data_IF_212702467881
#
_entry.id   IF_212702467881
#
_cell.length_a   1.000
_cell.length_b   1.000
_cell.length_c   1.000
_cell.angle_alpha   90.00
_cell.angle_beta   90.00
_cell.angle_gamma   90.00
#
_symmetry.space_group_name_H-M   'P 1'
#
loop_
_entity.id
_entity.type
_entity.pdbx_description
1 polymer ?
#
# COMPACT_ATOMS: atom_id res chain seq x y z
N UNK A 1 5.64 -28.73 -5.72
CA UNK A 1 6.00 -27.50 -6.49
C UNK A 1 5.70 -25.81 -6.09
N UNK A 2 4.75 -25.94 -7.16
CA UNK A 2 4.21 -24.31 -6.82
C UNK A 2 3.60 -23.54 -5.49
N UNK A 3 3.18 -24.58 -4.73
CA UNK A 3 2.60 -24.09 -3.14
C UNK A 3 4.27 -23.94 -2.43
N UNK A 4 5.19 -24.17 -2.79
CA UNK A 4 6.47 -24.81 -1.91
C UNK A 4 7.20 -23.24 -2.36
N UNK A 5 7.12 -22.74 -3.46
CA UNK A 5 7.48 -21.67 -3.86
C UNK A 5 7.02 -20.31 -3.23
N UNK A 6 5.93 -20.32 -3.85
CA UNK A 6 4.32 -19.16 -3.47
C UNK A 6 5.11 -18.79 -1.74
N UNK A 7 4.99 -20.26 -1.12
CA UNK A 7 5.33 -20.19 0.75
C UNK A 7 6.21 -19.31 0.51
N UNK A 8 7.75 -19.77 0.33
CA UNK A 8 9.07 -18.79 0.61
C UNK A 8 8.82 -17.81 0.16
N UNK A 9 8.54 -17.29 -1.18
CA UNK A 9 8.54 -16.16 -1.40
C UNK A 9 7.46 -15.14 -0.90
N UNK A 10 6.41 -15.56 -0.29
CA UNK A 10 5.23 -14.94 0.46
C UNK A 10 6.22 -14.63 1.71
N UNK A 11 6.62 -15.71 2.77
CA UNK A 11 7.86 -15.57 3.96
C UNK A 11 9.15 -14.34 3.87
N UNK A 12 9.66 -14.76 2.50
CA UNK A 12 11.06 -13.52 2.28
C UNK A 12 10.14 -12.16 2.20
N UNK A 13 8.87 -12.15 1.41
CA UNK A 13 8.20 -10.62 1.62
C UNK A 13 8.33 -10.71 2.85
N UNK A 14 7.61 -10.98 4.11
CA UNK A 14 7.33 -10.59 5.29
C UNK A 14 9.19 -10.49 6.22
N UNK A 15 9.68 -11.18 5.56
CA UNK A 15 11.03 -11.29 6.81
C UNK A 15 11.53 -9.71 6.11
N UNK A 16 11.50 -9.17 5.06
CA UNK A 16 11.96 -8.27 4.53
C UNK A 16 11.07 -7.06 4.61
N UNK A 17 9.74 -7.29 4.86
CA UNK A 17 8.95 -5.98 5.47
C UNK A 17 9.47 -5.83 6.88
N UNK A 18 9.56 -6.65 7.86
CA UNK A 18 10.00 -6.65 9.08
C UNK A 18 11.50 -6.33 9.07
N UNK A 19 12.31 -6.55 8.52
CA UNK A 19 13.66 -6.21 8.45
C UNK A 19 13.52 -4.90 8.29
N UNK A 20 12.72 -3.73 7.06
CA UNK A 20 12.57 -2.37 6.88
C UNK A 20 11.88 -2.06 7.68
N UNK A 21 10.68 -2.79 8.06
CA UNK A 21 10.54 -1.41 9.32
C UNK A 21 10.94 -1.14 10.84
N UNK A 22 11.87 -2.27 10.99
CA UNK A 22 12.93 -2.40 12.07
C UNK A 22 14.21 -1.25 11.62
N UNK A 23 14.99 -1.72 11.16
CA UNK A 23 15.52 -0.22 9.92
C UNK A 23 15.19 0.90 10.48
N UNK A 24 13.81 1.40 9.62
CA UNK A 24 13.12 2.78 9.88
C UNK A 24 13.38 3.14 10.70
N UNK A 25 12.53 2.50 11.85
CA UNK A 25 12.68 2.37 13.67
C UNK A 25 13.57 2.99 14.24
N UNK A 26 14.61 2.34 13.86
CA UNK A 26 16.19 2.84 14.55
C UNK A 26 16.11 3.93 13.91
N UNK A 27 16.18 4.72 12.37
CA UNK A 27 16.77 6.37 11.82
C UNK A 27 15.66 6.92 12.39
N UNK A 28 14.49 6.78 13.43
CA UNK A 28 13.84 7.74 13.75
C UNK A 28 14.22 7.24 15.37
N UNK A 29 15.27 6.85 15.79
CA UNK A 29 15.42 7.09 17.48
C UNK A 29 15.35 5.96 18.02
N UNK A 30 14.28 4.90 17.54
CA UNK A 30 13.42 3.83 18.32
C UNK A 30 14.58 2.92 18.37
N UNK A 31 15.12 2.32 19.11
CA UNK A 31 16.36 1.62 19.06
C UNK A 31 15.78 0.39 19.62
N UNK A 32 14.79 -0.10 19.91
CA UNK A 32 13.94 -1.29 20.26
C UNK A 32 13.92 -2.48 19.52
N UNK A 33 13.64 -3.89 20.14
CA UNK A 33 14.19 -4.74 19.51
C UNK A 33 13.10 -5.14 18.24
N UNK A 34 13.59 -6.01 17.75
CA UNK A 34 12.82 -6.69 16.00
C UNK A 34 11.30 -7.42 16.60
N UNK A 35 10.83 -7.16 17.87
CA UNK A 35 9.90 -7.73 18.33
C UNK A 35 9.00 -6.70 18.20
N UNK A 36 9.61 -5.23 18.30
CA UNK A 36 8.59 -4.30 18.52
C UNK A 36 8.56 -3.93 17.29
N UNK A 37 9.12 -3.78 15.88
CA UNK A 37 8.96 -3.58 14.54
C UNK A 37 8.12 -5.08 14.40
N UNK A 38 8.02 -5.90 15.14
CA UNK A 38 6.63 -7.35 14.74
C UNK A 38 5.56 -6.80 15.43
N UNK A 39 5.52 -6.10 16.03
CA UNK A 39 4.12 -5.45 16.43
C UNK A 39 3.08 -4.29 16.05
N UNK A 40 4.46 -4.04 15.24
CA UNK A 40 3.86 -2.63 14.65
C UNK A 40 3.37 -2.98 13.31
N UNK A 41 4.35 -4.28 13.28
CA UNK A 41 3.97 -4.49 11.49
C UNK A 41 2.51 -5.30 11.79
N UNK A 42 1.96 -6.63 12.86
CA UNK A 42 1.06 -7.08 13.13
C UNK A 42 -0.28 -5.67 13.48
N UNK A 43 -0.02 -4.99 14.03
CA UNK A 43 -1.35 -3.78 14.42
C UNK A 43 -1.75 -2.68 13.36
N UNK A 44 -0.63 -2.66 12.91
CA UNK A 44 -0.92 -1.88 11.20
C UNK A 44 -1.83 -2.53 10.31
N UNK A 45 -1.07 -4.26 10.02
CA UNK A 45 -1.77 -5.03 9.36
C UNK A 45 -3.28 -5.35 9.87
N UNK A 46 -3.63 -5.50 11.13
CA UNK A 46 -5.09 -5.62 11.19
C UNK A 46 -5.69 -4.66 11.52
N UNK A 47 -5.21 -3.04 11.53
CA UNK A 47 -5.98 -2.00 11.59
C UNK A 47 -6.19 -1.78 9.70
N UNK A 48 -5.13 -2.06 8.66
CA UNK A 48 -5.97 -1.77 7.85
C UNK A 48 -6.40 -3.15 7.10
N UNK A 49 -6.49 -4.07 7.69
CA UNK A 49 -8.47 -4.78 7.72
C UNK A 49 -8.98 -4.38 7.47
N UNK A 50 -9.29 -3.64 8.23
CA UNK A 50 -10.95 -3.15 8.44
C UNK A 50 -10.98 -2.05 7.56
N UNK A 51 -11.36 -1.64 6.30
CA UNK A 51 -12.19 -0.85 5.54
C UNK A 51 -12.61 -0.24 6.19
N UNK A 52 -12.33 0.58 7.22
CA UNK A 52 -13.44 1.87 7.93
C UNK A 52 -12.97 3.26 7.36
N UNK A 53 -12.12 3.52 6.63
CA UNK A 53 -12.23 5.00 6.15
C UNK A 53 -11.30 4.64 5.02
N UNK A 54 -11.42 5.76 3.80
CA UNK A 54 -10.97 5.65 2.23
C UNK A 54 -9.54 5.76 2.20
N UNK A 55 -8.88 6.40 3.55
CA UNK A 55 -7.57 6.56 3.36
C UNK A 55 -6.84 6.27 4.86
N UNK A 56 -6.99 5.73 5.40
CA UNK A 56 -6.15 5.03 6.62
C UNK A 56 -5.32 6.35 7.13
N UNK A 57 -5.58 7.31 7.15
CA UNK A 57 -4.94 8.31 7.63
C UNK A 57 -5.14 8.40 8.92
N UNK A 58 -4.14 8.53 10.02
CA UNK A 58 -4.57 8.18 11.03
C UNK A 58 -4.20 7.38 11.58
N UNK A 59 -5.34 6.26 11.52
CA UNK A 59 -5.03 4.90 11.72
C UNK A 59 -3.90 4.19 11.20
N UNK A 60 -3.43 4.41 10.42
CA UNK A 60 -2.17 3.53 10.51
C UNK A 60 -0.82 4.23 11.56
N UNK A 61 -0.82 5.55 11.78
CA UNK A 61 -0.32 6.10 12.79
C UNK A 61 -0.31 5.66 14.11
N UNK A 62 -1.84 6.13 14.40
CA UNK A 62 -1.81 5.68 16.21
C UNK A 62 -1.73 4.00 16.13
N UNK A 63 -1.97 3.25 14.81
CA UNK A 63 -1.49 2.23 15.22
C UNK A 63 0.17 1.60 15.78
N UNK A 64 0.84 2.57 15.10
CA UNK A 64 1.97 2.22 14.91
C UNK A 64 2.67 3.15 16.44
N UNK A 65 2.11 4.19 17.09
CA UNK A 65 1.64 4.54 18.13
C UNK A 65 1.56 3.92 19.64
N UNK A 66 0.03 2.78 19.37
CA UNK A 66 0.06 2.00 20.17
C UNK A 66 0.73 0.84 20.03
N UNK A 67 1.18 0.22 18.86
CA UNK A 67 2.27 -0.69 19.27
C UNK A 67 3.54 -0.05 20.17
N UNK A 68 4.15 0.71 19.85
CA UNK A 68 5.11 1.10 20.69
C UNK A 68 5.45 1.29 21.88
N UNK A 69 4.03 1.83 22.66
CA UNK A 69 3.58 2.02 23.97
C UNK A 69 4.62 1.34 24.93
N UNK A 70 4.63 -0.13 24.82
CA UNK A 70 4.41 -1.24 25.71
C UNK A 70 6.08 -1.15 26.03
N UNK A 71 6.67 -0.54 25.47
CA UNK A 71 8.40 -0.53 25.03
C UNK A 71 8.92 0.40 25.45
N UNK A 72 7.98 2.03 26.23
CA UNK A 72 7.95 2.53 26.92
C UNK A 72 8.08 3.90 25.59
N UNK A 73 7.99 3.72 24.42
CA UNK A 73 8.02 4.93 23.50
C UNK A 73 6.89 5.80 23.56
N UNK A 74 6.60 7.03 23.96
CA UNK A 74 5.58 8.01 23.85
C UNK A 74 4.92 8.11 22.78
N UNK A 75 3.79 8.35 23.02
CA UNK A 75 2.26 8.06 21.78
C UNK A 75 2.87 9.19 21.11
N UNK A 76 2.81 10.52 21.15
CA UNK A 76 3.59 11.65 20.12
C UNK A 76 4.79 10.81 19.36
N UNK A 77 6.16 10.31 19.73
CA UNK A 77 7.02 9.82 19.43
C UNK A 77 6.48 8.59 18.26
N UNK A 78 5.82 7.81 18.93
CA UNK A 78 5.36 6.59 17.82
C UNK A 78 4.54 7.13 16.97
N UNK A 79 3.49 8.26 17.17
CA UNK A 79 2.82 8.57 15.59
C UNK A 79 3.86 9.36 14.85
N UNK A 80 4.76 9.90 15.56
CA UNK A 80 5.71 10.94 14.36
C UNK A 80 6.26 9.89 13.59
N UNK A 81 6.80 8.45 14.46
CA UNK A 81 7.37 7.36 13.61
C UNK A 81 6.69 6.82 12.63
N UNK A 82 5.22 7.05 12.66
CA UNK A 82 4.09 6.28 11.87
C UNK A 82 4.01 6.98 10.75
N UNK A 83 4.16 8.57 10.77
CA UNK A 83 4.39 9.28 9.61
C UNK A 83 4.84 9.03 8.92
N UNK A 84 6.19 8.97 9.60
CA UNK A 84 7.38 8.59 8.50
C UNK A 84 7.64 7.22 7.68
N UNK A 85 7.33 6.49 8.60
CA UNK A 85 7.22 5.03 8.11
C UNK A 85 5.97 5.30 6.80
N UNK A 86 4.92 6.17 7.23
CA UNK A 86 3.90 6.02 6.21
C UNK A 86 4.50 7.02 4.56
N UNK A 87 5.28 7.69 4.93
CA UNK A 87 6.14 8.46 3.64
C UNK A 87 6.80 7.55 2.76
N UNK A 88 7.77 7.04 3.84
CA UNK A 88 8.68 5.88 3.08
C UNK A 88 7.90 4.83 2.52
N UNK A 89 6.67 4.50 2.83
CA UNK A 89 5.94 3.08 2.17
C UNK A 89 5.35 3.91 0.98
N UNK A 90 5.00 4.76 0.87
CA UNK A 90 4.41 6.00 -0.53
C UNK A 90 5.07 6.21 -1.37
N UNK A 91 6.29 6.41 -0.84
CA UNK A 91 7.78 6.98 -1.83
C UNK A 91 8.28 6.07 -2.54
N UNK A 92 8.38 4.59 -1.65
CA UNK A 92 8.77 3.63 -2.40
C UNK A 92 7.95 3.01 -3.34
N UNK A 93 6.47 2.84 -2.76
CA UNK A 93 5.57 2.16 -3.70
C UNK A 93 5.06 3.20 -5.00
N UNK A 94 5.24 4.41 -5.03
CA UNK A 94 4.97 5.43 -6.19
C UNK A 94 6.47 5.40 -7.08
N UNK A 95 7.39 5.14 -6.54
CA UNK A 95 8.80 5.04 -7.46
C UNK A 95 8.89 3.52 -7.82
N UNK A 96 8.94 2.70 -7.54
CA UNK A 96 8.46 1.04 -8.30
C UNK A 96 7.25 1.39 -9.13
N UNK A 97 6.29 1.70 -8.68
CA UNK A 97 4.86 2.03 -9.80
C UNK A 97 5.28 2.71 -10.96
N UNK A 98 6.00 3.94 -10.75
CA UNK A 98 6.40 5.20 -12.16
C UNK A 98 7.38 4.27 -12.95
N UNK A 99 8.73 3.23 -12.34
CA UNK A 99 9.48 2.82 -12.63
C UNK A 99 9.18 1.69 -13.37
N UNK A 100 8.26 1.32 -13.41
CA UNK A 100 7.08 -0.30 -13.83
C UNK A 100 6.49 0.28 -15.41
N UNK A 101 5.77 1.33 -15.02
CA UNK A 101 4.94 2.11 -15.88
C UNK A 101 6.18 2.74 -17.33
N UNK A 102 6.96 3.19 -16.57
CA UNK A 102 8.09 3.94 -17.68
C UNK A 102 8.70 2.73 -18.38
N UNK A 103 8.89 1.43 -17.99
CA UNK A 103 9.29 0.20 -18.39
C UNK A 103 8.31 -0.44 -19.16
N UNK A 104 7.18 -0.58 -19.19
CA UNK A 104 6.20 -0.97 -20.01
C UNK A 104 5.67 -0.68 -21.05
N UNK A 105 6.43 0.62 -21.24
CA UNK A 105 5.90 1.56 -21.98
C UNK A 105 4.61 2.39 -23.07
N UNK A 106 3.65 1.85 -21.35
CA UNK A 106 2.56 3.09 -21.32
C UNK A 106 2.67 4.15 -21.27
N UNK A 107 2.92 4.89 -22.49
CA UNK A 107 2.96 6.02 -22.43
C UNK A 107 1.45 6.73 -22.29
N UNK A 108 1.45 7.88 -21.58
CA UNK A 108 -0.26 8.49 -21.08
C UNK A 108 -0.71 8.53 -22.58
N UNK A 109 0.07 8.62 -23.59
CA UNK A 109 -0.42 8.63 -25.36
C UNK A 109 -1.56 7.65 -25.48
N UNK A 110 -1.53 6.58 -25.09
CA UNK A 110 -1.96 5.53 -25.09
C UNK A 110 -3.15 5.27 -24.64
N UNK A 111 -2.94 6.22 -23.04
CA UNK A 111 -5.03 6.29 -22.33
C UNK A 111 -5.40 7.53 -22.64
N UNK A 112 -5.21 8.02 -23.95
CA UNK A 112 -5.49 9.14 -24.96
C UNK A 112 -6.15 8.67 -26.17
N UNK A 113 -5.78 7.81 -26.60
CA UNK A 113 -6.55 6.84 -28.04
C UNK A 113 -7.24 6.22 -27.47
N UNK A 114 -7.98 5.89 -26.17
CA UNK A 114 -8.99 4.87 -26.10
C UNK A 114 -10.17 5.29 -26.68
N UNK A 115 -10.47 5.15 -27.69
CA UNK A 115 -11.61 5.58 -28.79
C UNK A 115 -12.54 5.64 -27.65
N UNK A 116 -13.34 6.56 -27.73
CA UNK A 116 -14.66 6.98 -27.00
C UNK A 116 -15.73 6.23 -26.84
N UNK A 117 -15.22 5.01 -25.85
CA UNK A 117 -16.60 3.89 -25.73
C UNK A 117 -17.79 4.59 -25.75
N UNK A 118 -18.54 5.81 -25.76
CA UNK A 118 -19.73 6.16 -25.60
C UNK A 118 -20.29 6.50 -26.98
N UNK A 119 -19.15 6.24 -28.27
CA UNK A 119 -19.52 6.92 -29.49
C UNK A 119 -20.58 5.32 -30.11
N UNK A 120 -19.90 4.01 -29.75
CA UNK A 120 -20.13 2.71 -29.86
C UNK A 120 -21.78 2.36 -29.30
N UNK A 121 -21.98 2.95 -27.80
CA UNK A 121 -22.94 2.88 -26.97
C UNK A 121 -24.11 3.80 -27.68
N UNK A 122 -24.07 4.68 -28.28
CA UNK A 122 -24.91 5.81 -28.94
C UNK A 122 -25.34 4.52 -30.14
N UNK A 123 -24.45 4.17 -31.23
CA UNK A 123 -24.79 3.73 -32.15
C UNK A 123 -25.31 2.20 -32.18
N UNK A 124 -25.39 1.42 -31.05
CA UNK A 124 -26.19 0.38 -30.86
C UNK A 124 -27.53 0.49 -30.22
N UNK A 125 -27.48 1.42 -29.37
CA UNK A 125 -28.68 2.15 -28.86
C UNK A 125 -29.67 2.51 -30.06
N UNK A 126 -28.85 3.49 -30.72
CA UNK A 126 -30.00 4.13 -32.12
C UNK A 126 -30.42 2.70 -32.86
N UNK A 127 -29.49 1.51 -33.44
CA UNK A 127 -29.84 0.15 -33.72
C UNK A 127 -30.90 -0.48 -33.26
N UNK A 128 -30.56 -0.55 -32.00
CA UNK A 128 -31.90 -1.34 -31.19
C UNK A 128 -33.21 -0.41 -31.08
N UNK A 129 -33.45 0.93 -31.36
CA UNK A 129 -34.83 1.74 -31.33
C UNK A 129 -35.25 1.30 -33.00
N UNK A 130 -34.26 1.48 -34.10
CA UNK A 130 -34.69 1.41 -34.90
C UNK A 130 -35.04 0.30 -35.52
N UNK A 131 -34.75 -0.95 -34.72
CA UNK A 131 -35.07 -2.36 -35.35
C UNK A 131 -36.70 -2.46 -34.72
N UNK A 132 -37.48 -1.12 -34.09
CA UNK A 132 -38.60 -1.83 -32.97
C UNK A 132 -40.03 -0.94 -33.59
N UNK A 133 -39.76 -0.51 -35.09
CA UNK A 133 -40.60 0.22 -35.50
C UNK A 133 -40.92 -0.82 -36.95
#
# INVERSE_FOLDING_TARGET
GAVVVASTLQGAGWATQLLAVWLALRAFGIREPIAAAALVLLIVNVALAFPLWPSAIGLYQAGVALALLPYGISYSHGFAAGVGLQVIEVAVGVSLGLFFLAREGLSFTSLKEMPHFSGQIMRLQSRVYAGKQ
#
